data_IF_964730513501
#
_entry.id   IF_964730513501
#
_cell.length_a   1.000
_cell.length_b   1.000
_cell.length_c   1.000
_cell.angle_alpha   90.00
_cell.angle_beta   90.00
_cell.angle_gamma   90.00
#
_symmetry.space_group_name_H-M   'P 1'
#
loop_
_entity.id
_entity.type
_entity.pdbx_description
1 polymer ?
#
# COMPACT_ATOMS: atom_id res chain seq x y z
N UNK A 1 5.29 -21.66 2.92
CA UNK A 1 5.68 -20.59 1.95
C UNK A 1 5.14 -19.20 2.24
N UNK A 2 5.89 -17.97 1.81
CA UNK A 2 6.00 -16.74 2.33
C UNK A 2 4.67 -15.76 1.83
N UNK A 3 3.47 -15.69 2.94
CA UNK A 3 2.58 -14.65 2.82
C UNK A 3 2.98 -13.88 1.51
N UNK A 4 1.65 -14.26 0.11
CA UNK A 4 1.86 -14.12 -1.15
C UNK A 4 1.17 -12.17 -1.61
N UNK A 5 0.97 -11.89 -0.18
CA UNK A 5 1.21 -10.09 -0.99
C UNK A 5 2.75 -9.88 -1.05
N UNK A 6 3.07 -9.45 -2.19
CA UNK A 6 4.45 -9.16 -2.27
C UNK A 6 5.08 -8.00 -1.33
N UNK A 7 5.65 -8.33 -0.20
CA UNK A 7 6.05 -7.61 1.03
C UNK A 7 5.98 -6.05 0.19
N UNK A 8 5.18 -5.20 1.00
CA UNK A 8 5.02 -4.02 0.14
C UNK A 8 4.98 -2.71 0.55
N UNK A 9 5.53 -2.75 2.55
CA UNK A 9 5.73 -1.79 2.96
C UNK A 9 7.09 -1.67 3.85
N UNK A 10 8.44 -2.04 2.93
CA UNK A 10 9.56 -2.11 3.59
C UNK A 10 10.78 -1.20 3.01
N UNK A 11 11.51 -0.52 3.77
CA UNK A 11 12.54 0.74 3.50
C UNK A 11 11.76 2.08 3.46
N UNK A 12 11.28 2.42 4.47
CA UNK A 12 11.68 4.03 4.57
C UNK A 12 13.33 3.96 5.01
N UNK A 13 14.11 4.44 3.93
CA UNK A 13 15.43 5.31 4.70
C UNK A 13 14.35 6.82 4.23
N UNK A 14 13.97 6.98 5.77
CA UNK A 14 13.99 8.63 6.13
C UNK A 14 15.06 9.47 5.69
N UNK A 15 15.04 9.94 4.16
CA UNK A 15 15.65 10.99 4.10
C UNK A 15 14.17 12.23 4.04
N UNK A 16 14.38 13.01 4.86
CA UNK A 16 13.35 14.52 4.83
C UNK A 16 13.91 15.05 3.36
N UNK A 17 13.16 14.87 2.40
CA UNK A 17 13.18 15.87 1.43
C UNK A 17 12.19 17.59 2.24
N UNK A 18 13.06 17.89 2.70
CA UNK A 18 12.84 19.14 3.64
C UNK A 18 11.79 20.03 2.75
N UNK A 19 10.61 19.81 3.20
CA UNK A 19 9.29 20.79 3.14
C UNK A 19 10.05 22.47 3.11
N UNK A 20 10.83 23.34 2.16
CA UNK A 20 11.66 24.33 2.44
C UNK A 20 12.18 24.85 1.33
N UNK A 21 11.85 24.57 -0.01
CA UNK A 21 11.80 25.47 -0.64
C UNK A 21 11.04 24.94 -2.22
N UNK A 22 10.26 25.71 -2.80
CA UNK A 22 9.52 25.46 -4.10
C UNK A 22 10.39 26.28 -5.37
N UNK A 23 11.67 25.95 -5.20
CA UNK A 23 12.72 26.11 -5.58
C UNK A 23 13.04 25.06 -6.61
N UNK A 24 12.52 24.47 -8.17
CA UNK A 24 13.06 24.09 -8.98
C UNK A 24 12.92 22.58 -8.36
N UNK A 25 12.00 21.53 -8.22
CA UNK A 25 12.36 20.42 -8.76
C UNK A 25 12.37 20.35 -9.82
N UNK A 26 13.46 19.86 -10.53
CA UNK A 26 13.60 19.34 -12.07
C UNK A 26 12.72 18.01 -12.21
N UNK A 27 11.38 18.59 -13.07
CA UNK A 27 10.81 17.49 -13.95
C UNK A 27 11.15 16.35 -14.18
N UNK A 28 10.79 15.01 -12.96
CA UNK A 28 11.72 13.53 -12.79
C UNK A 28 10.97 12.94 -14.55
N UNK A 29 10.21 13.34 -15.13
CA UNK A 29 9.88 12.78 -16.46
C UNK A 29 10.58 13.15 -17.48
N UNK A 30 11.73 14.65 -17.54
CA UNK A 30 12.45 15.13 -18.40
C UNK A 30 14.23 15.17 -17.93
N UNK A 31 14.18 15.19 -16.66
CA UNK A 31 15.35 14.88 -15.86
C UNK A 31 16.03 14.12 -15.80
N UNK A 32 15.55 12.20 -16.29
CA UNK A 32 16.10 11.54 -16.28
C UNK A 32 15.38 10.54 -17.03
N UNK A 33 15.67 9.53 -17.99
CA UNK A 33 15.49 8.39 -18.94
C UNK A 33 14.39 7.70 -18.38
N UNK A 34 13.14 8.04 -19.00
CA UNK A 34 11.47 7.56 -18.39
C UNK A 34 11.12 5.80 -18.76
N UNK A 35 11.33 5.71 -18.12
CA UNK A 35 10.64 3.94 -18.09
C UNK A 35 9.13 3.53 -18.69
N UNK A 36 8.58 4.85 -18.30
CA UNK A 36 7.29 5.04 -19.32
C UNK A 36 7.43 4.79 -21.23
N UNK A 37 8.75 5.05 -21.28
CA UNK A 37 8.85 4.56 -22.90
C UNK A 37 8.79 3.02 -23.02
N UNK A 38 9.23 2.20 -21.96
CA UNK A 38 9.09 0.66 -21.81
C UNK A 38 7.77 0.05 -21.61
N UNK A 39 6.59 0.64 -21.02
CA UNK A 39 5.35 0.39 -21.07
C UNK A 39 4.15 0.62 -22.44
N UNK A 40 4.99 1.71 -22.78
CA UNK A 40 4.35 2.29 -24.17
C UNK A 40 4.45 1.02 -25.37
N UNK A 41 5.90 0.73 -25.45
CA UNK A 41 6.07 -0.23 -26.25
C UNK A 41 5.55 -1.34 -25.99
N UNK A 42 5.39 -1.95 -25.08
CA UNK A 42 4.64 -3.11 -24.55
C UNK A 42 3.31 -2.94 -24.74
N UNK A 43 2.44 -1.47 -24.88
CA UNK A 43 1.24 -1.19 -25.19
C UNK A 43 0.98 -1.39 -26.71
N UNK A 44 1.93 -1.09 -27.37
CA UNK A 44 2.11 -0.92 -28.93
C UNK A 44 1.70 -2.22 -29.46
N UNK A 45 1.54 -3.51 -28.88
CA UNK A 45 1.28 -4.60 -30.35
C UNK A 45 0.37 -4.66 -31.17
N UNK A 46 -0.62 -3.95 -31.22
CA UNK A 46 -1.53 -3.67 -31.92
C UNK A 46 -0.77 -2.43 -33.07
N UNK A 47 -0.32 -1.50 -32.92
CA UNK A 47 0.46 -0.57 -33.38
C UNK A 47 -0.18 0.64 -32.69
N UNK A 48 -0.84 0.57 -32.16
CA UNK A 48 -1.94 1.89 -31.64
C UNK A 48 -1.40 2.96 -30.91
N UNK A 49 0.40 2.71 -30.54
CA UNK A 49 0.58 3.57 -30.35
C UNK A 49 1.95 4.54 -30.96
N UNK A 50 1.83 5.60 -30.95
CA UNK A 50 2.31 6.35 -32.42
C UNK A 50 2.75 7.78 -31.54
N UNK A 51 4.06 8.80 -32.07
CA UNK A 51 4.57 9.65 -31.81
C UNK A 51 3.56 10.40 -32.44
N UNK A 52 3.53 12.18 -31.44
CA UNK A 52 2.28 12.75 -32.26
C UNK A 52 3.35 14.09 -32.84
N UNK A 53 4.34 14.12 -32.20
CA UNK A 53 5.68 15.49 -32.30
C UNK A 53 6.67 14.65 -32.85
N UNK A 54 7.73 15.27 -33.50
CA UNK A 54 9.61 15.17 -33.48
C UNK A 54 9.80 14.81 -31.97
N UNK A 55 10.59 14.19 -31.28
CA UNK A 55 10.86 13.74 -30.05
C UNK A 55 12.19 13.97 -30.03
N UNK A 56 12.71 15.39 -29.23
CA UNK A 56 14.11 15.18 -28.82
C UNK A 56 14.78 14.71 -27.89
N UNK A 57 16.06 14.75 -27.85
CA UNK A 57 16.90 14.97 -26.45
C UNK A 57 17.00 16.47 -25.79
N UNK A 58 17.62 16.17 -24.75
CA UNK A 58 17.56 17.65 -23.82
C UNK A 58 19.21 18.60 -24.62
N UNK A 59 19.60 17.77 -25.50
CA UNK A 59 20.60 18.83 -26.54
C UNK A 59 19.97 19.09 -27.57
N UNK A 60 18.72 18.68 -28.47
CA UNK A 60 17.56 19.07 -29.35
C UNK A 60 18.47 18.20 -30.38
N UNK A 61 18.95 16.53 -30.06
CA UNK A 61 19.24 15.71 -31.14
C UNK A 61 17.62 15.16 -31.15
N UNK A 62 17.31 14.79 -32.51
CA UNK A 62 16.24 14.49 -32.58
C UNK A 62 16.54 12.75 -32.43
N UNK A 63 15.30 12.32 -31.63
CA UNK A 63 15.11 10.59 -31.52
C UNK A 63 14.55 9.92 -32.50
N UNK A 64 13.27 10.62 -32.26
CA UNK A 64 12.10 9.81 -32.92
C UNK A 64 11.09 10.92 -33.87
N UNK A 65 11.07 10.42 -35.10
CA UNK A 65 9.68 11.40 -36.06
C UNK A 65 8.65 11.18 -35.29
N UNK A 66 8.08 12.27 -36.19
CA UNK A 66 6.71 12.29 -35.85
C UNK A 66 5.90 11.31 -36.69
N UNK A 67 4.74 10.82 -35.79
CA UNK A 67 4.09 9.66 -36.62
C UNK A 67 4.96 8.33 -36.60
N UNK A 68 5.79 8.20 -35.82
CA UNK A 68 6.57 6.89 -36.06
C UNK A 68 5.94 5.85 -34.79
N UNK A 69 5.94 4.87 -34.84
CA UNK A 69 5.71 3.82 -33.84
C UNK A 69 6.29 3.75 -33.07
N UNK A 70 5.55 3.64 -31.58
CA UNK A 70 6.83 3.73 -30.08
C UNK A 70 7.24 2.24 -29.82
N UNK A 71 7.74 1.37 -30.22
CA UNK A 71 8.23 0.06 -30.71
C UNK A 71 9.32 -0.22 -29.30
N UNK A 72 10.12 -1.74 -29.46
CA UNK A 72 10.39 -1.77 -28.13
C UNK A 72 11.96 -1.23 -29.04
N UNK A 73 12.23 -0.94 -29.95
CA UNK A 73 13.80 -0.16 -30.31
C UNK A 73 13.71 1.20 -30.18
N UNK A 74 12.51 1.57 -30.57
CA UNK A 74 12.32 3.20 -29.87
C UNK A 74 12.61 3.86 -28.24
N UNK A 75 11.79 2.57 -27.96
CA UNK A 75 11.62 2.63 -26.35
C UNK A 75 12.88 2.20 -25.83
N UNK A 76 13.89 1.58 -26.71
CA UNK A 76 15.63 1.53 -26.23
C UNK A 76 16.46 2.64 -26.59
N UNK A 77 15.98 3.59 -27.56
CA UNK A 77 16.44 4.75 -27.67
C UNK A 77 16.08 6.01 -26.98
N UNK A 78 14.71 5.98 -26.64
CA UNK A 78 13.96 7.07 -25.47
C UNK A 78 14.81 6.80 -24.20
N UNK A 79 15.14 5.37 -23.69
CA UNK A 79 15.67 4.86 -21.95
C UNK A 79 17.18 5.48 -22.22
N UNK A 80 17.90 5.51 -23.17
CA UNK A 80 18.94 5.93 -23.11
C UNK A 80 19.47 7.88 -22.93
N UNK A 81 17.79 8.76 -23.32
CA UNK A 81 18.34 9.89 -23.37
C UNK A 81 17.05 10.83 -22.02
N UNK A 82 17.47 11.71 -22.07
CA UNK A 82 16.80 12.84 -21.24
C UNK A 82 15.79 13.68 -22.22
N UNK A 83 14.93 13.53 -22.39
CA UNK A 83 13.92 14.53 -23.10
C UNK A 83 13.70 15.61 -22.68
N UNK A 84 13.36 16.32 -24.24
CA UNK A 84 13.23 18.03 -23.69
C UNK A 84 11.72 18.16 -23.09
N UNK A 85 10.76 17.28 -23.03
CA UNK A 85 9.67 17.26 -22.82
C UNK A 85 8.65 16.18 -21.94
N UNK A 86 8.10 16.42 -22.02
CA UNK A 86 7.72 15.00 -21.00
C UNK A 86 7.33 13.81 -22.01
N UNK A 87 7.65 12.43 -22.34
CA UNK A 87 6.51 11.57 -23.23
C UNK A 87 5.51 11.46 -23.20
N UNK A 88 4.84 11.34 -22.40
CA UNK A 88 3.52 11.42 -22.45
C UNK A 88 2.53 12.47 -23.49
N UNK A 89 3.10 13.58 -23.57
CA UNK A 89 2.75 14.47 -23.72
C UNK A 89 2.98 14.61 -25.53
N UNK A 90 3.71 13.44 -25.82
CA UNK A 90 4.37 13.43 -27.29
C UNK A 90 3.87 12.35 -27.49
N UNK A 91 3.34 11.71 -27.24
CA UNK A 91 2.36 10.32 -27.90
C UNK A 91 1.03 10.47 -27.87
N UNK A 92 0.25 9.58 -28.75
CA UNK A 92 -0.73 8.95 -28.61
C UNK A 92 -1.06 7.27 -28.41
N UNK A 93 -2.13 7.26 -27.68
CA UNK A 93 -2.38 5.73 -27.55
C UNK A 93 -4.02 5.63 -27.89
N UNK A 94 -4.32 4.56 -28.96
CA UNK A 94 -5.77 3.99 -30.02
C UNK A 94 -6.35 3.65 -28.83
N UNK A 95 -7.21 3.57 -28.83
CA UNK A 95 -8.78 3.31 -27.76
C UNK A 95 -8.52 3.05 -26.55
N UNK A 96 -8.09 4.66 -26.15
CA UNK A 96 -8.24 5.04 -24.93
C UNK A 96 -9.16 4.32 -24.18
N UNK A 97 -9.03 4.13 -23.10
CA UNK A 97 -10.37 4.13 -22.40
C UNK A 97 -11.23 5.22 -21.65
N UNK A 98 -12.76 4.67 -22.38
CA UNK A 98 -13.78 5.70 -22.00
C UNK A 98 -14.36 5.64 -20.80
N UNK A 99 -15.13 6.19 -20.60
CA UNK A 99 -16.53 5.86 -19.35
C UNK A 99 -17.13 4.77 -19.44
N UNK A 100 -17.55 4.81 -21.14
CA UNK A 100 -17.85 3.18 -21.09
C UNK A 100 -17.29 1.87 -21.01
N UNK A 101 -15.82 2.07 -21.12
CA UNK A 101 -14.94 0.58 -21.08
C UNK A 101 -14.67 0.98 -19.70
N UNK A 102 -14.29 1.52 -18.66
CA UNK A 102 -14.46 1.42 -17.59
C UNK A 102 -16.21 1.16 -16.08
N UNK A 103 -17.22 1.08 -17.36
CA UNK A 103 -18.24 0.93 -16.68
C UNK A 103 -18.22 -0.75 -16.88
N UNK A 104 -17.32 -1.28 -18.21
CA UNK A 104 -17.20 -2.68 -18.47
C UNK A 104 -16.25 -3.58 -17.74
N UNK A 105 -15.33 -2.84 -17.38
CA UNK A 105 -13.98 -3.05 -16.64
C UNK A 105 -14.36 -3.50 -14.71
N UNK A 106 -15.22 -2.21 -14.52
CA UNK A 106 -15.88 -2.77 -13.37
C UNK A 106 -16.91 -3.83 -12.78
N UNK A 107 -17.76 -3.93 -14.54
CA UNK A 107 -18.79 -5.07 -13.96
C UNK A 107 -17.61 -6.79 -14.45
N UNK A 108 -16.62 -6.59 -15.00
CA UNK A 108 -15.99 -7.82 -14.74
C UNK A 108 -15.02 -7.79 -13.83
N UNK A 109 -14.58 -6.77 -13.22
CA UNK A 109 -13.85 -6.21 -11.71
C UNK A 109 -14.93 -7.51 -10.43
N UNK A 110 -16.23 -6.89 -11.11
CA UNK A 110 -17.19 -7.32 -9.82
C UNK A 110 -17.26 -8.81 -10.26
N UNK A 111 -17.67 -8.76 -11.28
CA UNK A 111 -18.14 -10.58 -11.65
C UNK A 111 -16.52 -11.67 -10.76
N UNK A 112 -15.43 -11.17 -10.77
CA UNK A 112 -14.29 -11.45 -10.89
C UNK A 112 -14.53 -11.70 -8.83
N UNK A 113 -14.78 -10.94 -8.07
CA UNK A 113 -14.91 -10.68 -6.79
C UNK A 113 -16.54 -11.01 -6.29
N UNK A 114 -17.06 -12.28 -6.04
CA UNK A 114 -18.04 -12.51 -5.69
C UNK A 114 -18.29 -11.84 -4.13
N UNK A 115 -17.44 -11.80 -3.27
CA UNK A 115 -17.35 -11.17 -2.44
C UNK A 115 -17.34 -9.43 -2.35
N UNK A 116 -17.18 -9.09 -3.13
CA UNK A 116 -16.89 -7.18 -3.52
C UNK A 116 -18.75 -7.14 -3.83
N UNK A 117 -18.93 -7.98 -5.12
CA UNK A 117 -20.35 -7.74 -5.71
C UNK A 117 -20.97 -8.15 -4.53
N UNK A 118 -21.17 -9.11 -3.65
CA UNK A 118 -22.26 -8.74 -2.50
C UNK A 118 -22.49 -7.97 -1.72
N UNK A 119 -21.12 -7.40 -0.78
CA UNK A 119 -20.84 -6.42 -0.26
C UNK A 119 -21.61 -4.95 -1.15
N UNK A 120 -21.42 -4.80 -2.15
CA UNK A 120 -21.83 -3.51 -3.11
C UNK A 120 -23.26 -3.10 -3.39
N UNK A 121 -23.97 -4.70 -3.37
CA UNK A 121 -25.73 -5.02 -3.36
C UNK A 121 -26.13 -4.47 -2.35
N UNK A 122 -25.37 -4.93 -0.95
CA UNK A 122 -26.20 -5.02 0.75
C UNK A 122 -25.85 -3.48 0.81
N UNK A 123 -24.65 -2.71 0.51
CA UNK A 123 -24.50 -1.55 0.78
C UNK A 123 -25.32 -0.35 -0.29
N UNK A 124 -25.86 -0.85 -1.14
CA UNK A 124 -26.60 -0.17 -2.23
C UNK A 124 -26.00 0.61 -2.97
N UNK A 125 -24.55 0.61 -3.41
CA UNK A 125 -23.75 1.61 -3.51
C UNK A 125 -23.72 1.27 -5.65
N UNK A 126 -24.06 0.46 -6.39
CA UNK A 126 -24.18 0.25 -7.53
C UNK A 126 -24.33 1.59 -8.60
N UNK A 127 -25.80 1.82 -8.35
CA UNK A 127 -26.04 3.16 -8.88
C UNK A 127 -25.56 4.07 -8.50
N UNK A 128 -24.30 4.76 -7.34
CA UNK A 128 -23.87 5.79 -7.24
C UNK A 128 -22.40 5.88 -7.90
N UNK A 129 -21.32 4.11 -8.17
CA UNK A 129 -20.74 3.70 -8.73
C UNK A 129 -20.70 4.11 -10.10
N UNK A 130 -22.13 3.92 -10.65
CA UNK A 130 -22.70 4.05 -11.81
C UNK A 130 -22.39 5.54 -12.67
N UNK A 131 -22.79 6.53 -11.68
CA UNK A 131 -23.02 7.37 -11.60
C UNK A 131 -21.71 8.56 -11.74
N UNK A 132 -20.47 7.73 -10.46
CA UNK A 132 -19.44 8.56 -10.73
C UNK A 132 -18.60 8.23 -11.94
N UNK A 133 -18.70 6.74 -12.35
CA UNK A 133 -18.11 6.53 -13.91
C UNK A 133 -18.24 6.89 -15.11
N UNK A 134 -19.81 7.25 -15.43
CA UNK A 134 -20.71 8.29 -16.12
C UNK A 134 -19.87 9.57 -16.22
N UNK A 135 -20.15 9.94 -14.92
CA UNK A 135 -19.74 11.52 -14.68
C UNK A 135 -18.05 11.85 -14.36
N UNK A 136 -17.14 10.65 -14.48
CA UNK A 136 -16.13 11.04 -14.79
C UNK A 136 -15.50 12.07 -15.68
N UNK A 137 -14.35 12.54 -15.50
CA UNK A 137 -13.78 13.66 -16.52
C UNK A 137 -12.03 13.17 -16.40
N UNK A 138 -11.87 12.40 -16.84
CA UNK A 138 -10.25 12.08 -16.58
C UNK A 138 -9.71 12.85 -18.05
N UNK A 139 -8.10 13.73 -17.39
CA UNK A 139 -7.90 14.34 -18.64
C UNK A 139 -7.12 12.80 -19.50
N UNK A 140 -6.64 13.92 -21.16
CA UNK A 140 -6.85 12.69 -21.90
C UNK A 140 -5.47 11.90 -21.30
N UNK A 141 -4.15 12.50 -21.04
CA UNK A 141 -3.09 11.43 -20.09
C UNK A 141 -3.25 10.91 -19.39
N UNK A 142 -4.36 11.04 -18.45
CA UNK A 142 -4.38 10.29 -17.16
C UNK A 142 -5.30 8.89 -18.02
N UNK A 143 -6.40 9.13 -18.69
CA UNK A 143 -6.95 8.55 -19.27
C UNK A 143 -6.13 7.26 -20.24
N UNK A 144 -5.01 8.17 -20.81
CA UNK A 144 -3.76 7.20 -21.86
C UNK A 144 -3.26 6.18 -20.95
N UNK A 145 -2.65 6.80 -20.03
CA UNK A 145 -1.64 6.03 -18.26
C UNK A 145 -3.05 4.72 -17.86
N UNK A 146 -3.72 5.04 -17.56
CA UNK A 146 -4.58 4.29 -17.34
C UNK A 146 -5.36 3.07 -18.39
N UNK A 147 -4.89 3.62 -19.80
CA UNK A 147 -5.20 2.27 -20.73
C UNK A 147 -3.72 2.16 -20.71
N UNK A 148 -2.71 2.24 -20.35
CA UNK A 148 -1.09 1.68 -20.59
C UNK A 148 -1.09 0.72 -19.32
N UNK A 149 -1.56 1.14 -18.07
CA UNK A 149 -1.59 0.32 -17.21
C UNK A 149 -2.30 -0.81 -17.14
N UNK A 150 -3.31 -0.82 -17.87
CA UNK A 150 -4.30 -1.71 -18.32
C UNK A 150 -3.93 -3.11 -18.72
N UNK A 151 -3.29 -2.90 -20.22
CA UNK A 151 -2.38 -3.65 -20.69
C UNK A 151 -1.43 -3.83 -19.99
N UNK A 152 -0.63 -3.39 -19.55
CA UNK A 152 1.09 -3.65 -19.15
C UNK A 152 1.42 -4.01 -17.63
N UNK A 153 0.03 -3.75 -16.69
CA UNK A 153 0.13 -3.76 -15.27
C UNK A 153 -1.39 -4.15 -15.02
N UNK A 154 -1.55 -4.79 -15.39
CA UNK A 154 -3.31 -5.32 -15.32
C UNK A 154 -3.72 -6.07 -13.61
N UNK A 155 -2.90 -6.50 -13.15
CA UNK A 155 -2.66 -6.68 -11.62
C UNK A 155 -3.37 -5.40 -10.87
N UNK A 156 -2.41 -4.23 -11.17
CA UNK A 156 -2.34 -3.02 -10.28
C UNK A 156 -3.34 -2.27 -11.19
N UNK A 157 -3.67 -2.34 -12.10
CA UNK A 157 -5.49 -1.63 -12.81
C UNK A 157 -6.40 -2.40 -11.63
N UNK A 158 -6.60 -3.70 -11.87
CA UNK A 158 -7.60 -4.36 -10.58
C UNK A 158 -7.53 -3.79 -9.35
N UNK A 159 -5.98 -3.29 -8.70
CA UNK A 159 -6.19 -2.69 -7.40
C UNK A 159 -6.59 -1.21 -7.48
N UNK A 160 -7.04 -0.46 -8.64
CA UNK A 160 -7.39 0.63 -8.74
C UNK A 160 -8.57 0.56 -8.85
N UNK A 161 -9.34 -0.73 -9.37
CA UNK A 161 -10.85 -0.63 -9.65
C UNK A 161 -10.93 -0.38 -7.86
N UNK A 162 -10.42 -1.76 -6.60
CA UNK A 162 -10.98 -1.69 -5.94
C UNK A 162 -10.61 -0.84 -4.72
N UNK A 163 -9.68 -0.11 -4.65
CA UNK A 163 -9.48 1.29 -4.22
C UNK A 163 -10.36 2.43 -4.33
N UNK A 164 -10.89 2.64 -5.70
CA UNK A 164 -11.48 3.83 -5.93
C UNK A 164 -12.96 3.44 -5.42
N UNK A 165 -13.57 2.31 -5.47
CA UNK A 165 -14.72 1.55 -5.15
C UNK A 165 -14.92 1.97 -3.75
N UNK A 166 -13.70 1.48 -2.87
CA UNK A 166 -13.71 1.02 -1.33
C UNK A 166 -13.83 2.70 -0.96
N UNK A 167 -12.65 3.57 -2.10
CA UNK A 167 -12.64 5.15 -1.22
C UNK A 167 -13.98 6.17 -1.42
N UNK A 168 -14.60 5.65 -2.46
CA UNK A 168 -15.99 6.70 -2.74
C UNK A 168 -16.96 6.25 -1.64
N UNK A 169 -16.80 4.78 -1.41
CA UNK A 169 -17.95 4.07 -0.27
C UNK A 169 -17.55 4.93 0.85
N UNK A 170 -16.36 4.50 1.54
CA UNK A 170 -16.00 5.19 2.80
C UNK A 170 -16.33 6.65 2.38
N UNK A 171 -16.02 7.62 1.50
CA UNK A 171 -16.43 8.71 1.80
C UNK A 171 -17.64 8.86 1.97
N UNK A 172 -18.84 8.11 1.01
CA UNK A 172 -20.04 8.56 1.51
C UNK A 172 -20.53 8.19 2.69
N UNK A 173 -19.78 6.94 3.05
CA UNK A 173 -20.44 6.45 4.47
C UNK A 173 -20.35 7.70 5.22
N UNK A 174 -18.85 8.43 5.20
CA UNK A 174 -18.82 9.65 5.90
C UNK A 174 -19.65 10.76 6.26
N UNK A 175 -20.56 10.56 5.14
CA UNK A 175 -21.23 11.72 4.57
C UNK A 175 -20.45 13.10 3.71
N UNK A 176 -19.20 12.69 3.41
CA UNK A 176 -18.89 14.07 2.68
C UNK A 176 -19.80 14.62 1.44
N UNK A 177 -19.05 15.58 0.70
CA UNK A 177 -19.97 16.43 -0.05
C UNK A 177 -19.36 15.14 -1.74
N UNK A 178 -20.46 15.77 -2.46
CA UNK A 178 -19.74 15.12 -4.07
C UNK A 178 -19.20 15.56 -4.28
N UNK A 179 -18.27 16.26 -4.37
CA UNK A 179 -16.92 16.84 -4.65
C UNK A 179 -16.20 15.65 -4.09
N UNK A 180 -15.77 15.78 -2.86
CA UNK A 180 -15.30 14.99 -2.43
C UNK A 180 -15.22 13.44 -2.35
N UNK A 181 -15.92 12.85 -2.82
CA UNK A 181 -16.68 11.63 -2.89
C UNK A 181 -15.97 11.59 -4.34
N UNK A 182 -16.34 12.26 -5.21
CA UNK A 182 -16.08 12.26 -7.21
C UNK A 182 -14.11 12.21 -6.88
N UNK A 183 -13.47 12.95 -5.94
CA UNK A 183 -12.17 12.95 -5.55
C UNK A 183 -11.39 11.97 -4.88
N UNK A 184 -12.18 11.30 -3.96
CA UNK A 184 -12.02 10.17 -3.61
C UNK A 184 -11.83 8.65 -4.70
N UNK A 185 -12.73 8.49 -5.51
CA UNK A 185 -12.90 8.07 -6.54
C UNK A 185 -12.13 8.11 -7.29
N UNK A 186 -11.77 9.13 -7.80
CA UNK A 186 -10.98 9.72 -8.68
C UNK A 186 -9.16 9.47 -8.40
N UNK A 187 -9.36 9.87 -7.03
CA UNK A 187 -7.82 9.49 -6.56
C UNK A 187 -7.39 8.03 -6.30
N UNK A 188 -8.67 7.26 -5.63
CA UNK A 188 -7.93 5.56 -5.41
C UNK A 188 -8.22 5.24 -6.77
N UNK A 189 -8.42 5.69 -7.75
CA UNK A 189 -8.44 4.92 -9.32
C UNK A 189 -7.06 5.70 -9.87
N UNK A 190 -6.19 6.15 -9.61
CA UNK A 190 -5.29 6.53 -10.08
C UNK A 190 -4.14 7.03 -8.94
N UNK A 191 -4.18 6.70 -7.98
CA UNK A 191 -3.14 6.38 -6.79
C UNK A 191 -1.97 5.85 -7.56
N UNK A 192 -1.79 5.07 -7.97
CA UNK A 192 -0.85 3.93 -8.51
C UNK A 192 -0.40 4.49 -10.16
N UNK A 193 -0.63 5.24 -10.48
CA UNK A 193 -0.12 5.79 -11.89
C UNK A 193 1.33 6.49 -12.13
N UNK A 194 1.98 6.34 -10.46
CA UNK A 194 3.79 6.46 -10.79
C UNK A 194 4.26 5.15 -11.47
N UNK A 195 3.79 4.12 -11.21
CA UNK A 195 4.17 2.65 -11.45
C UNK A 195 4.30 2.72 -13.01
N UNK A 196 4.06 3.86 -13.52
CA UNK A 196 4.10 3.40 -15.13
C UNK A 196 5.42 4.44 -15.40
N UNK A 197 6.14 5.04 -14.59
CA UNK A 197 7.47 5.23 -14.57
C UNK A 197 8.40 4.91 -13.35
N UNK A 198 8.06 3.71 -13.42
CA UNK A 198 8.95 2.64 -12.62
C UNK A 198 9.84 1.60 -13.79
N UNK A 199 11.10 1.21 -13.92
CA UNK A 199 11.04 0.41 -14.27
C UNK A 199 10.53 -1.15 -14.32
N UNK A 200 10.07 -2.28 -15.37
CA UNK A 200 9.80 -3.14 -15.58
C UNK A 200 10.03 -4.26 -14.70
N UNK A 201 11.73 -4.27 -14.96
CA UNK A 201 12.63 -4.97 -14.34
C UNK A 201 12.86 -4.71 -12.68
N UNK A 202 12.81 -3.59 -11.83
CA UNK A 202 12.60 -3.44 -10.59
C UNK A 202 11.20 -3.84 -9.87
N UNK A 203 9.84 -3.66 -10.70
CA UNK A 203 8.47 -4.02 -10.47
C UNK A 203 8.17 -5.86 -10.46
N UNK A 204 9.13 -6.32 -11.78
CA UNK A 204 8.88 -7.73 -11.96
C UNK A 204 10.39 -8.36 -11.25
N UNK A 205 11.06 -8.08 -10.29
CA UNK A 205 12.31 -8.72 -9.79
C UNK A 205 11.55 -9.49 -8.73
N UNK A 206 12.15 -10.91 -9.08
CA UNK A 206 11.97 -12.19 -8.53
C UNK A 206 12.73 -12.14 -7.19
N UNK A 207 12.23 -12.31 -5.80
CA UNK A 207 13.19 -12.10 -4.38
C UNK A 207 13.13 -10.97 -3.69
N UNK A 208 14.25 -10.66 -2.87
CA UNK A 208 13.82 -9.17 -2.00
C UNK A 208 14.22 -8.16 -2.73
N UNK A 209 13.27 -7.47 -2.82
CA UNK A 209 14.12 -5.68 -3.65
C UNK A 209 15.36 -5.69 -2.45
N UNK A 210 16.06 -4.71 -3.44
CA UNK A 210 17.09 -3.91 -2.86
C UNK A 210 16.53 -2.78 -2.30
N UNK A 211 17.72 -1.86 -1.72
CA UNK A 211 16.90 -0.70 -0.84
C UNK A 211 16.91 0.58 -1.94
N UNK A 212 18.22 0.56 -2.97
CA UNK A 212 17.77 1.38 -4.67
C UNK A 212 16.40 0.99 -5.01
N UNK A 213 16.37 -0.56 -5.16
CA UNK A 213 14.45 -0.99 -6.20
C UNK A 213 13.44 -0.46 -5.49
N UNK A 214 13.64 -0.34 -3.84
CA UNK A 214 12.41 0.52 -2.68
C UNK A 214 12.35 1.61 -2.72
N UNK A 215 13.82 2.42 -3.18
CA UNK A 215 13.68 4.16 -3.28
C UNK A 215 12.88 4.26 -4.87
N UNK A 216 13.21 3.70 -5.75
CA UNK A 216 12.65 3.20 -6.52
C UNK A 216 10.95 3.27 -6.74
N UNK A 217 10.45 2.15 -6.18
CA UNK A 217 9.28 2.07 -5.89
C UNK A 217 8.69 3.07 -5.25
N UNK A 218 8.91 3.38 -4.16
CA UNK A 218 8.39 4.52 -3.20
C UNK A 218 8.09 5.79 -3.91
N UNK A 219 9.06 6.16 -4.94
CA UNK A 219 9.09 7.09 -5.73
C UNK A 219 7.87 7.73 -6.58
N UNK A 220 6.85 6.31 -6.68
CA UNK A 220 5.66 6.41 -7.84
C UNK A 220 4.46 7.58 -6.98
N UNK A 221 4.19 7.82 -5.80
CA UNK A 221 3.66 8.66 -5.10
C UNK A 221 4.17 9.94 -5.23
N UNK A 222 5.73 10.50 -5.64
CA UNK A 222 5.75 11.60 -5.95
C UNK A 222 5.70 11.93 -7.40
N UNK A 223 5.97 11.27 -8.08
CA UNK A 223 5.99 11.26 -9.72
C UNK A 223 4.43 11.08 -9.92
N UNK A 224 3.51 10.09 -9.22
CA UNK A 224 2.02 10.00 -10.11
C UNK A 224 1.75 11.85 -9.35
N UNK A 225 1.99 12.40 -8.76
CA UNK A 225 1.95 13.89 -7.96
C UNK A 225 2.14 14.61 -9.02
N UNK A 226 3.64 14.58 -9.37
CA UNK A 226 4.03 15.69 -10.68
C UNK A 226 3.28 15.59 -12.08
N UNK A 227 2.51 14.38 -12.18
CA UNK A 227 1.66 13.84 -13.28
C UNK A 227 0.65 14.64 -13.13
N UNK A 228 0.17 14.48 -11.64
CA UNK A 228 -1.09 15.30 -11.88
C UNK A 228 -1.47 16.49 -11.53
N UNK A 229 -0.43 17.08 -10.76
CA UNK A 229 -0.38 19.00 -10.76
C UNK A 229 -0.67 19.40 -12.68
N UNK A 230 0.01 18.94 -13.19
CA UNK A 230 -0.30 19.23 -14.81
C UNK A 230 -1.50 19.73 -15.18
N UNK A 231 -2.64 19.17 -14.51
CA UNK A 231 -3.86 18.58 -15.26
C UNK A 231 -5.10 19.46 -14.58
N UNK A 232 -5.66 21.00 -14.15
CA UNK A 232 -6.27 21.63 -13.55
C UNK A 232 -7.77 21.19 -13.54
N UNK A 233 -8.56 20.14 -14.64
CA UNK A 233 -8.94 19.44 -14.61
C UNK A 233 -10.07 18.44 -13.39
N UNK A 234 -8.68 17.99 -12.85
CA UNK A 234 -8.99 17.15 -11.55
C UNK A 234 -9.34 17.88 -10.62
N UNK A 235 -9.73 17.66 -9.19
CA UNK A 235 -10.21 18.28 -8.15
C UNK A 235 -8.68 18.31 -7.38
N UNK A 236 -8.28 19.31 -6.75
CA UNK A 236 -6.73 19.82 -6.39
C UNK A 236 -6.47 18.68 -5.27
N UNK A 237 -7.65 18.32 -4.73
CA UNK A 237 -7.23 17.46 -3.24
C UNK A 237 -6.38 15.89 -4.11
N UNK A 238 -6.56 15.73 -5.44
CA UNK A 238 -6.69 14.61 -6.47
C UNK A 238 -5.08 14.17 -6.21
N UNK A 239 -3.96 15.45 -6.30
CA UNK A 239 -2.71 14.76 -6.92
C UNK A 239 -2.13 14.90 -5.23
N UNK A 240 -2.71 15.67 -4.26
CA UNK A 240 -2.28 15.59 -2.70
C UNK A 240 -2.77 13.78 -2.38
N UNK A 241 -3.94 13.68 -2.42
CA UNK A 241 -4.43 12.23 -1.85
C UNK A 241 -3.13 11.14 -2.63
N UNK A 242 -3.14 11.13 -3.95
CA UNK A 242 -1.69 10.25 -5.11
C UNK A 242 -0.54 10.23 -3.94
N UNK A 243 0.07 11.52 -3.23
CA UNK A 243 1.35 11.58 -2.60
C UNK A 243 1.08 10.94 -1.35
N UNK A 244 0.04 11.27 -0.73
CA UNK A 244 -0.02 10.70 0.74
C UNK A 244 -0.39 9.17 0.96
N UNK A 245 -0.94 8.89 0.00
CA UNK A 245 -1.64 7.32 0.04
C UNK A 245 -0.88 6.17 1.15
N UNK A 246 0.35 6.36 0.76
CA UNK A 246 1.12 5.91 1.63
C UNK A 246 1.22 6.37 3.19
N UNK A 247 1.21 7.82 3.43
CA UNK A 247 1.52 8.42 4.60
C UNK A 247 0.19 7.60 5.64
N UNK A 248 0.69 7.44 6.29
CA UNK A 248 0.32 7.47 8.03
C UNK A 248 0.01 8.39 9.17
N UNK A 249 -1.21 8.00 9.93
CA UNK A 249 -0.75 9.07 10.87
C UNK A 249 0.09 8.99 12.24
N UNK A 250 0.65 7.78 12.65
CA UNK A 250 1.64 7.53 13.25
C UNK A 250 3.15 8.00 12.75
N UNK A 251 3.12 8.73 11.19
CA UNK A 251 4.60 9.51 10.90
C UNK A 251 5.04 7.92 10.45
N UNK A 252 4.86 6.91 9.84
CA UNK A 252 5.93 5.93 10.02
C UNK A 252 5.41 5.72 8.71
N UNK A 253 4.92 6.37 7.64
CA UNK A 253 4.57 6.18 6.26
C UNK A 253 5.29 7.17 5.40
N UNK A 254 5.06 7.26 4.06
CA UNK A 254 6.24 8.04 2.81
C UNK A 254 5.76 8.71 2.25
N UNK A 255 5.61 9.93 1.50
CA UNK A 255 7.38 9.89 1.20
C UNK A 255 7.85 10.96 2.58
N UNK A 256 7.31 11.85 2.95
CA UNK A 256 7.51 12.70 4.13
C UNK A 256 7.27 12.48 5.58
N UNK A 257 6.54 11.08 6.03
CA UNK A 257 6.60 10.83 6.98
C UNK A 257 5.43 12.03 7.89
N UNK A 258 4.45 12.45 7.50
CA UNK A 258 3.58 13.21 7.60
C UNK A 258 2.89 13.10 9.26
N UNK A 259 3.07 14.08 9.58
CA UNK A 259 1.88 13.84 11.33
C UNK A 259 0.15 13.60 10.65
N UNK A 260 -0.38 13.08 11.66
CA UNK A 260 -1.87 13.34 11.26
C UNK A 260 -2.31 14.89 11.13
N UNK A 261 -1.83 15.71 11.39
CA UNK A 261 -2.51 16.82 11.49
C UNK A 261 -2.42 17.76 10.16
N UNK A 262 -0.94 16.89 9.44
CA UNK A 262 -0.91 17.29 7.75
C UNK A 262 -1.23 16.64 7.01
N UNK A 263 -2.12 15.53 7.32
CA UNK A 263 -2.71 14.52 6.19
C UNK A 263 -3.85 14.76 5.86
N UNK A 264 -4.54 14.79 4.63
CA UNK A 264 -5.81 14.95 4.00
C UNK A 264 -6.70 14.19 4.45
N UNK A 265 -7.79 14.61 4.53
CA UNK A 265 -9.12 13.57 4.42
C UNK A 265 -8.83 12.76 3.07
N UNK A 266 -9.08 12.77 2.20
CA UNK A 266 -9.26 12.13 0.99
C UNK A 266 -7.74 11.02 1.09
N UNK A 267 -6.86 11.97 0.91
CA UNK A 267 -5.79 11.01 1.33
C UNK A 267 -5.40 9.76 2.03
N UNK A 268 -6.21 10.11 3.70
CA UNK A 268 -6.11 8.91 4.32
C UNK A 268 -7.36 7.92 3.68
N UNK A 269 -8.53 8.19 2.89
CA UNK A 269 -9.13 7.94 2.95
C UNK A 269 -9.01 6.67 1.79
N UNK A 270 -7.73 7.06 0.54
CA UNK A 270 -7.19 6.47 -0.63
C UNK A 270 -5.82 5.55 0.32
N UNK A 271 -5.59 6.04 1.47
CA UNK A 271 -4.70 4.94 2.22
C UNK A 271 -5.13 4.16 3.14
N UNK A 272 -6.15 3.80 3.24
CA UNK A 272 -7.04 3.20 3.94
C UNK A 272 -7.62 2.05 2.95
N UNK A 273 -7.88 2.60 1.65
CA UNK A 273 -8.66 1.73 0.60
C UNK A 273 -7.28 0.77 -0.11
N UNK A 274 -6.36 1.33 -0.43
CA UNK A 274 -4.89 0.81 -0.73
C UNK A 274 -4.20 -0.26 0.59
N UNK A 275 -4.18 -0.18 1.87
CA UNK A 275 -4.22 -1.07 2.69
C UNK A 275 -5.38 -2.31 2.92
N UNK A 276 -6.87 -1.98 2.45
CA UNK A 276 -7.39 -3.08 2.51
C UNK A 276 -7.62 -3.71 1.27
N UNK A 277 -7.23 -2.87 -0.02
CA UNK A 277 -6.60 -3.89 -1.49
C UNK A 277 -5.62 -4.76 -1.50
N UNK A 278 -4.96 -4.56 -0.56
CA UNK A 278 -3.27 -5.13 -0.38
C UNK A 278 -3.92 -6.43 0.14
N UNK A 279 -4.35 -6.38 1.11
CA UNK A 279 -5.01 -7.24 1.94
C UNK A 279 -5.84 -8.35 1.26
N UNK A 280 -6.68 -7.66 0.95
CA UNK A 280 -7.84 -8.64 -0.22
C UNK A 280 -7.48 -9.52 -0.80
N UNK A 281 -6.78 -8.41 -2.09
CA UNK A 281 -6.35 -8.78 -3.61
C UNK A 281 -4.86 -10.28 -3.43
N UNK A 282 -3.96 -9.20 -2.03
CA UNK A 282 -3.18 -10.10 -2.31
C UNK A 282 -2.92 -11.16 -0.98
N UNK A 283 -2.72 -10.77 -0.01
CA UNK A 283 -3.13 -11.47 1.28
C UNK A 283 -3.74 -12.68 1.25
N UNK A 284 -5.27 -12.45 0.52
CA UNK A 284 -6.35 -13.38 0.46
C UNK A 284 -6.85 -14.22 -0.18
N UNK A 285 -6.16 -13.97 -1.46
CA UNK A 285 -6.06 -14.32 -2.76
C UNK A 285 -5.84 -16.04 -2.44
N UNK A 286 -5.02 -16.58 -1.89
CA UNK A 286 -4.30 -17.83 -1.72
C UNK A 286 -5.66 -18.60 -0.91
N UNK A 287 -6.10 -17.71 0.53
CA UNK A 287 -6.87 -18.48 1.49
C UNK A 287 -8.66 -18.92 1.17
N UNK A 288 -9.17 -17.64 0.06
CA UNK A 288 -10.13 -17.91 -0.13
C UNK A 288 -11.11 -16.67 0.36
N UNK A 289 -10.30 -16.40 1.90
CA UNK A 289 -10.78 -15.48 2.61
C UNK A 289 -11.22 -13.78 1.71
N UNK A 290 -12.41 -13.50 2.30
CA UNK A 290 -13.19 -12.38 1.79
C UNK A 290 -12.98 -11.23 3.01
N UNK A 291 -13.78 -10.34 2.06
CA UNK A 291 -13.53 -9.19 2.77
C UNK A 291 -14.03 -8.47 4.28
N UNK A 292 -14.67 -9.49 4.36
CA UNK A 292 -15.02 -9.47 5.99
C UNK A 292 -14.33 -9.63 6.83
N UNK A 293 -12.96 -10.95 6.50
CA UNK A 293 -11.87 -11.25 7.06
C UNK A 293 -10.69 -10.31 7.62
N UNK A 294 -11.15 -8.88 6.89
CA UNK A 294 -9.63 -7.64 7.04
C UNK A 294 -10.49 -6.83 8.80
N UNK A 295 -11.28 -7.63 9.43
CA UNK A 295 -11.95 -6.71 10.77
C UNK A 295 -10.75 -7.43 11.83
N UNK A 296 -9.82 -8.72 11.78
CA UNK A 296 -9.24 -8.34 12.87
C UNK A 296 -7.79 -7.56 12.37
N UNK A 297 -7.36 -7.39 11.07
CA UNK A 297 -6.76 -6.42 10.81
C UNK A 297 -6.71 -5.44 11.18
N UNK A 298 -7.67 -4.58 10.38
CA UNK A 298 -8.65 -2.90 11.45
C UNK A 298 -8.21 -3.02 12.82
N UNK A 299 -9.01 -4.14 13.33
CA UNK A 299 -8.52 -3.98 14.78
C UNK A 299 -7.23 -3.57 15.40
N UNK A 300 -6.44 -4.31 14.76
CA UNK A 300 -5.07 -4.05 15.52
C UNK A 300 -4.11 -3.25 14.91
N UNK A 301 -4.86 -2.28 13.74
CA UNK A 301 -4.45 -1.06 13.05
C UNK A 301 -5.13 0.39 12.96
N UNK A 302 -5.94 0.31 14.09
CA UNK A 302 -7.33 1.48 14.34
C UNK A 302 -6.84 2.63 14.54
N UNK A 303 -5.61 3.14 14.96
CA UNK A 303 -4.40 4.24 15.23
C UNK A 303 -3.84 4.57 13.47
N UNK A 304 -3.80 3.87 12.72
CA UNK A 304 -2.84 3.69 11.43
C UNK A 304 -3.13 5.14 10.60
N UNK A 305 -4.83 5.20 10.33
CA UNK A 305 -5.39 6.19 9.31
C UNK A 305 -6.13 6.79 10.50
N UNK A 306 -7.13 8.01 9.93
CA UNK A 306 -8.01 9.10 10.99
C UNK A 306 -9.15 7.85 11.48
N UNK A 307 -8.87 8.25 12.95
CA UNK A 307 -10.34 7.58 13.56
C UNK A 307 -11.50 7.41 13.14
N UNK A 308 -11.76 8.58 12.28
CA UNK A 308 -13.43 8.59 11.89
C UNK A 308 -13.07 7.24 10.71
N UNK A 309 -12.08 7.47 9.87
CA UNK A 309 -12.37 6.34 8.80
C UNK A 309 -12.26 5.29 9.10
N UNK A 310 -11.37 4.97 10.01
CA UNK A 310 -11.45 3.38 10.81
C UNK A 310 -12.66 2.91 10.50
N UNK A 311 -13.19 3.72 11.77
CA UNK A 311 -14.58 3.31 12.58
C UNK A 311 -15.58 3.20 11.18
N UNK A 312 -15.99 3.91 10.19
CA UNK A 312 -16.84 4.39 9.25
C UNK A 312 -16.02 2.59 8.30
N UNK A 313 -15.03 2.78 8.04
CA UNK A 313 -14.31 1.30 7.18
C UNK A 313 -15.26 0.04 7.92
N UNK A 314 -14.91 -0.25 9.06
CA UNK A 314 -15.81 -0.99 10.23
C UNK A 314 -16.97 -1.32 9.77
N UNK A 315 -17.76 -0.08 10.01
CA UNK A 315 -18.87 -0.08 9.60
C UNK A 315 -19.61 -0.77 8.47
N UNK A 316 -18.96 -0.22 7.55
CA UNK A 316 -18.95 -0.46 5.88
C UNK A 316 -19.11 -1.82 5.95
N UNK A 317 -17.64 -2.79 6.39
CA UNK A 317 -17.20 -4.18 6.45
C UNK A 317 -18.39 -4.79 7.23
N UNK A 318 -19.46 -4.21 8.81
CA UNK A 318 -20.45 -5.13 9.37
C UNK A 318 -21.42 -5.27 8.65
N UNK A 319 -21.68 -3.55 7.78
CA UNK A 319 -23.26 -3.44 6.61
C UNK A 319 -23.30 -4.39 5.69
N UNK A 320 -21.59 -5.43 5.14
CA UNK A 320 -21.72 -5.26 3.60
C UNK A 320 -22.38 -6.91 3.86
N UNK A 321 -23.30 -7.52 4.66
CA UNK A 321 -23.88 -8.42 4.80
C UNK A 321 -22.79 -9.77 4.26
N UNK A 322 -21.64 -9.61 3.93
CA UNK A 322 -20.28 -11.17 4.11
C UNK A 322 -20.58 -11.20 5.59
N UNK A 323 -20.25 -12.89 5.54
CA UNK A 323 -19.45 -13.53 6.92
C UNK A 323 -18.26 -13.75 6.66
N UNK A 324 -17.89 -14.30 7.85
CA UNK A 324 -16.23 -14.35 8.05
C UNK A 324 -16.15 -15.83 7.33
N UNK A 325 -14.83 -16.01 6.49
CA UNK A 325 -14.61 -17.37 5.99
C UNK A 325 -13.63 -18.22 6.87
N UNK A 326 -14.82 -19.67 7.39
CA UNK A 326 -13.96 -20.34 8.03
C UNK A 326 -12.94 -20.87 6.99
N UNK A 327 -11.60 -20.82 7.77
CA UNK A 327 -9.73 -21.14 6.94
C UNK A 327 -9.85 -22.57 7.83
N UNK A 328 -9.59 -23.99 7.21
CA UNK A 328 -9.46 -25.11 7.79
C UNK A 328 -7.87 -25.21 7.85
N UNK A 329 -7.12 -25.97 8.86
CA UNK A 329 -5.91 -25.84 8.93
C UNK A 329 -5.55 -27.56 8.03
N UNK A 330 -4.73 -27.26 6.95
CA UNK A 330 -4.56 -28.47 6.95
C UNK A 330 -3.97 -29.97 7.28
N UNK A 331 -3.53 -29.35 8.93
CA UNK A 331 -2.43 -30.41 9.73
C UNK A 331 -3.31 -30.60 11.08
N UNK A 332 -4.67 -30.13 10.25
CA UNK A 332 -5.71 -30.82 12.09
C UNK A 332 -5.37 -29.51 12.89
N UNK A 333 -6.54 -29.18 13.89
CA UNK A 333 -6.53 -28.47 14.77
C UNK A 333 -5.66 -29.07 15.78
N UNK A 334 -5.32 -30.09 16.26
CA UNK A 334 -4.90 -30.70 17.27
C UNK A 334 -3.24 -30.45 17.07
N UNK A 335 -3.06 -29.39 16.40
CA UNK A 335 -1.22 -29.85 15.55
C UNK A 335 -0.88 -28.32 15.92
N UNK A 336 -2.66 -27.50 15.65
CA UNK A 336 -2.12 -25.41 15.46
C UNK A 336 -2.33 -25.33 16.87
N UNK A 337 -3.56 -25.41 17.30
CA UNK A 337 -3.62 -25.19 18.78
C UNK A 337 -2.18 -25.16 19.55
N UNK A 338 -1.47 -26.28 19.59
CA UNK A 338 -0.14 -25.92 20.22
C UNK A 338 1.05 -24.88 19.76
N UNK A 339 0.67 -24.80 18.69
CA UNK A 339 1.56 -23.56 17.55
C UNK A 339 0.76 -22.25 18.06
N UNK A 340 -0.18 -22.32 18.11
CA UNK A 340 -0.81 -21.06 18.71
C UNK A 340 -0.38 -20.46 20.07
N UNK A 341 -0.34 -21.34 20.88
CA UNK A 341 -0.23 -21.45 21.97
C UNK A 341 1.83 -20.80 22.24
N UNK A 342 2.09 -21.76 21.44
CA UNK A 342 3.81 -21.30 21.91
C UNK A 342 4.00 -19.88 20.82
N UNK A 343 3.07 -19.85 20.49
CA UNK A 343 3.37 -18.03 19.70
C UNK A 343 3.00 -17.03 20.25
N UNK A 344 2.11 -17.18 21.15
CA UNK A 344 1.69 -16.19 22.45
C UNK A 344 2.97 -16.06 23.45
N UNK A 345 3.74 -17.06 23.69
CA UNK A 345 4.90 -17.05 24.61
C UNK A 345 5.54 -16.31 23.75
N UNK A 346 6.07 -16.60 23.10
CA UNK A 346 7.07 -15.59 21.79
C UNK A 346 6.74 -14.39 22.07
N UNK A 347 5.55 -14.18 21.40
CA UNK A 347 4.67 -12.71 21.23
C UNK A 347 5.39 -11.98 22.85
N UNK A 348 4.97 -12.47 23.70
CA UNK A 348 5.16 -12.21 25.45
C UNK A 348 6.66 -11.53 25.35
N UNK A 349 7.71 -12.48 25.12
CA UNK A 349 9.31 -12.17 25.28
C UNK A 349 9.49 -11.34 24.53
N UNK A 350 8.62 -11.22 23.00
CA UNK A 350 9.14 -9.98 21.88
C UNK A 350 8.86 -8.79 22.49
N UNK A 351 7.70 -8.83 23.00
CA UNK A 351 6.85 -7.46 23.63
C UNK A 351 7.96 -6.80 24.95
N UNK A 352 8.06 -7.62 25.76
CA UNK A 352 9.33 -7.50 26.80
C UNK A 352 10.48 -6.88 26.34
N UNK A 353 11.12 -7.45 25.10
CA UNK A 353 12.37 -6.73 24.63
C UNK A 353 12.05 -5.52 23.89
N UNK A 354 11.23 -5.00 23.22
CA UNK A 354 10.42 -3.88 22.87
C UNK A 354 10.28 -2.66 23.80
N UNK A 355 9.31 -3.79 24.89
CA UNK A 355 9.68 -2.44 25.98
C UNK A 355 10.94 -2.18 26.92
N UNK A 356 12.16 -2.69 27.13
CA UNK A 356 13.13 -2.61 27.48
C UNK A 356 14.01 -1.76 26.36
N UNK A 357 14.02 -1.87 25.34
CA UNK A 357 14.78 -1.22 24.34
C UNK A 357 13.62 0.73 24.14
N UNK A 358 12.49 0.15 23.99
CA UNK A 358 11.59 1.85 24.09
C UNK A 358 12.20 2.61 26.03
N UNK A 359 12.21 1.75 26.79
CA UNK A 359 12.85 2.13 27.48
C UNK A 359 13.66 3.05 27.43
N UNK A 360 15.02 2.75 26.97
CA UNK A 360 16.58 3.35 26.79
C UNK A 360 15.96 3.88 25.82
N UNK A 361 15.24 4.18 25.08
CA UNK A 361 15.21 5.18 23.72
C UNK A 361 14.58 6.49 23.90
N UNK A 362 13.70 6.15 25.17
CA UNK A 362 12.86 7.44 25.94
C UNK A 362 13.77 8.06 26.26
N UNK A 363 14.95 7.82 26.71
CA UNK A 363 16.38 8.51 27.35
C UNK A 363 17.37 9.07 26.58
N UNK A 364 17.28 9.20 25.06
CA UNK A 364 18.08 9.51 24.25
C UNK A 364 17.62 10.05 23.16
N UNK A 365 18.17 11.69 23.40
CA UNK A 365 17.97 12.16 21.77
C UNK A 365 18.26 11.23 20.81
N UNK A 366 17.04 10.86 19.71
CA UNK A 366 17.27 10.36 18.73
C UNK A 366 17.39 11.55 17.24
N UNK A 367 18.47 10.59 16.61
CA UNK A 367 18.07 11.20 14.82
C UNK A 367 16.82 10.72 14.42
N UNK A 368 16.35 11.47 13.24
CA UNK A 368 15.34 10.98 12.45
C UNK A 368 15.12 9.27 12.62
N UNK A 369 15.95 8.51 12.50
CA UNK A 369 15.39 7.17 13.17
C UNK A 369 15.38 6.15 13.89
N UNK A 370 16.23 7.06 15.31
CA UNK A 370 16.05 7.31 16.31
C UNK A 370 14.29 7.33 16.66
N UNK A 371 14.00 8.53 16.26
CA UNK A 371 12.50 9.06 16.34
C UNK A 371 11.35 8.37 15.66
N UNK A 372 11.82 7.36 14.66
CA UNK A 372 10.50 6.67 14.24
C UNK A 372 10.81 5.46 14.70
N UNK A 373 11.84 5.07 15.29
CA UNK A 373 11.54 3.63 15.85
C UNK A 373 10.95 3.84 17.37
N UNK A 374 10.96 4.80 18.36
CA UNK A 374 10.18 5.08 19.49
C UNK A 374 8.97 4.83 18.40
N UNK A 375 8.45 5.80 17.79
CA UNK A 375 7.00 5.70 17.59
C UNK A 375 6.19 4.20 16.96
N UNK A 376 6.98 3.59 15.94
CA UNK A 376 6.91 2.30 15.95
C UNK A 376 6.43 1.55 16.72
N UNK A 377 7.83 1.61 17.79
CA UNK A 377 7.69 0.35 18.43
C UNK A 377 6.35 1.03 19.69
N UNK A 378 6.11 2.02 20.10
CA UNK A 378 4.93 2.56 20.72
C UNK A 378 3.52 1.95 20.19
N UNK A 379 3.78 2.11 18.62
CA UNK A 379 2.70 1.98 18.32
C UNK A 379 2.26 0.27 18.08
N UNK A 380 3.21 -0.33 17.90
CA UNK A 380 3.24 -2.24 18.15
C UNK A 380 2.41 -2.33 19.79
N UNK A 381 3.47 -2.44 20.35
CA UNK A 381 3.24 -2.06 21.86
C UNK A 381 1.82 -1.51 22.24
N UNK A 382 1.17 -0.42 21.63
CA UNK A 382 0.20 0.03 21.90
C UNK A 382 -1.12 -1.25 20.98
N UNK A 383 -0.60 -0.80 19.98
CA UNK A 383 -2.13 -2.13 19.17
C UNK A 383 -2.15 -4.00 19.84
N UNK A 384 -1.29 -4.16 20.27
CA UNK A 384 -0.46 -5.58 21.50
C UNK A 384 -1.33 -5.77 22.35
N UNK A 385 -1.54 -3.95 23.63
CA UNK A 385 -2.63 -4.00 24.29
C UNK A 385 -3.82 -3.88 24.10
N UNK A 386 -4.12 -3.36 23.07
CA UNK A 386 -5.37 -2.69 22.60
C UNK A 386 -6.00 -3.99 22.02
N UNK A 387 -5.74 -4.70 21.30
CA UNK A 387 -6.41 -6.51 21.32
C UNK A 387 -6.04 -7.29 22.16
N UNK A 388 -5.69 -7.19 22.96
CA UNK A 388 -5.70 -7.89 23.93
C UNK A 388 -4.71 -9.32 23.57
N UNK A 389 -4.25 -9.11 22.23
CA UNK A 389 -3.47 -10.57 22.19
C UNK A 389 -1.98 -10.97 23.14
N UNK A 390 -1.63 -10.09 24.04
CA UNK A 390 -0.77 -10.51 25.35
C UNK A 390 -1.57 -10.90 26.47
N UNK A 391 -2.66 -10.91 26.53
CA UNK A 391 -3.30 -11.25 27.80
C UNK A 391 -3.03 -12.58 28.22
N UNK A 392 -3.18 -13.14 29.55
CA UNK A 392 -3.15 -14.82 30.06
C UNK A 392 -4.82 -15.03 30.01
N UNK A 393 -5.65 -14.34 29.31
CA UNK A 393 -6.82 -14.84 29.78
C UNK A 393 -7.34 -15.75 28.17
N UNK A 394 -6.20 -14.72 27.12
CA UNK A 394 -6.19 -15.46 25.56
C UNK A 394 -5.70 -17.08 25.62
N UNK A 395 -4.66 -17.14 26.64
CA UNK A 395 -3.65 -17.91 26.64
C UNK A 395 -4.80 -18.98 27.37
N UNK A 396 -5.42 -18.87 28.08
CA UNK A 396 -5.91 -19.74 29.10
C UNK A 396 -7.40 -20.32 28.25
N UNK A 397 -8.21 -19.86 27.66
CA UNK A 397 -8.85 -19.89 26.23
C UNK A 397 -8.71 -20.91 25.23
N UNK A 398 -7.29 -20.36 24.83
CA UNK A 398 -6.99 -21.54 23.43
C UNK A 398 -6.60 -22.93 24.27
N UNK A 399 -6.05 -22.94 25.23
CA UNK A 399 -5.32 -24.15 26.28
C UNK A 399 -6.49 -25.17 26.10
N UNK A 400 -8.09 -24.45 26.63
CA UNK A 400 -9.05 -25.30 26.63
C UNK A 400 -9.57 -26.12 25.12
N UNK A 401 -9.45 -25.82 23.97
CA UNK A 401 -10.20 -26.28 23.04
C UNK A 401 -9.67 -27.60 23.01
N UNK A 402 -10.26 -27.83 22.58
CA UNK A 402 -10.00 -29.07 22.27
C UNK A 402 -9.97 -29.88 20.88
N UNK A 403 -9.90 -30.97 20.26
CA UNK A 403 -10.07 -31.65 18.89
C UNK A 403 -11.60 -31.36 18.36
N UNK A 404 -12.65 -31.39 19.39
CA UNK A 404 -13.79 -31.13 18.34
C UNK A 404 -14.42 -29.78 18.09
N UNK A 405 -13.51 -29.34 17.18
CA UNK A 405 -13.82 -27.45 16.74
C UNK A 405 -15.27 -27.49 16.14
N UNK A 406 -15.95 -26.63 16.89
CA UNK A 406 -17.43 -26.69 15.46
C UNK A 406 -16.63 -25.05 14.51
N UNK A 407 -17.32 -24.52 13.89
CA UNK A 407 -17.27 -23.40 12.64
C UNK A 407 -17.13 -22.30 13.66
N UNK A 408 -17.69 -22.16 14.77
CA UNK A 408 -17.88 -21.03 15.26
C UNK A 408 -16.36 -20.42 16.32
N UNK A 409 -15.86 -21.61 17.17
CA UNK A 409 -14.22 -22.04 17.50
C UNK A 409 -13.11 -21.58 16.14
N UNK A 410 -13.39 -22.49 15.26
CA UNK A 410 -12.42 -22.36 14.13
C UNK A 410 -12.52 -20.95 14.11
N UNK A 411 -13.27 -19.94 13.81
CA UNK A 411 -13.36 -18.76 12.85
C UNK A 411 -12.65 -18.11 14.00
N UNK A 412 -12.90 -17.88 15.56
CA UNK A 412 -12.07 -17.22 16.77
C UNK A 412 -10.65 -17.61 16.36
N UNK A 413 -10.26 -18.65 16.42
CA UNK A 413 -8.41 -18.90 16.11
C UNK A 413 -8.30 -18.21 14.83
N UNK A 414 -9.04 -18.32 13.94
CA UNK A 414 -8.49 -18.00 12.44
C UNK A 414 -8.65 -16.61 12.23
N UNK A 415 -9.49 -15.69 13.22
CA UNK A 415 -8.77 -14.37 13.74
C UNK A 415 -7.81 -14.21 14.46
N UNK A 416 -7.43 -15.14 15.97
CA UNK A 416 -6.48 -14.78 16.45
C UNK A 416 -4.89 -15.42 15.15
N UNK A 417 -5.25 -16.33 14.29
CA UNK A 417 -4.17 -16.91 13.39
C UNK A 417 -3.82 -15.10 12.54
N UNK A 418 -4.63 -14.59 11.74
CA UNK A 418 -4.64 -13.25 10.94
C UNK A 418 -3.66 -12.23 12.08
N UNK A 419 -4.27 -12.13 13.64
CA UNK A 419 -3.60 -10.50 13.88
C UNK A 419 -2.33 -11.09 14.38
N UNK A 420 -2.29 -12.36 15.03
CA UNK A 420 -0.81 -12.92 15.26
C UNK A 420 -0.14 -12.94 13.84
N UNK A 421 -0.12 -12.71 12.93
CA UNK A 421 0.62 -12.92 11.28
C UNK A 421 1.02 -11.33 11.39
N UNK A 422 -0.02 -10.70 11.45
CA UNK A 422 -0.18 -8.63 11.51
C UNK A 422 1.12 -8.56 12.72
N UNK A 423 0.88 -8.69 13.55
CA UNK A 423 1.69 -8.19 14.79
C UNK A 423 3.62 -8.85 14.12
N UNK A 424 3.39 -10.32 14.09
CA UNK A 424 4.79 -10.76 13.79
C UNK A 424 5.20 -9.75 12.85
N UNK A 425 4.62 -9.15 11.45
CA UNK A 425 4.85 -8.51 10.47
C UNK A 425 5.06 -7.18 10.96
N UNK A 426 4.72 -6.56 12.03
CA UNK A 426 4.81 -5.36 12.67
C UNK A 426 5.75 -4.97 13.39
N UNK A 427 5.99 -6.01 14.31
CA UNK A 427 7.46 -6.05 15.38
C UNK A 427 8.39 -6.53 14.21
N UNK A 428 8.39 -7.32 13.58
CA UNK A 428 9.66 -7.19 12.23
C UNK A 428 10.51 -5.87 11.47
N UNK A 429 9.01 -5.11 11.11
CA UNK A 429 9.62 -3.89 10.68
C UNK A 429 9.93 -3.10 11.59
N UNK A 430 9.46 -2.73 13.22
CA UNK A 430 9.83 -1.84 13.73
C UNK A 430 11.67 -2.71 14.54
N UNK A 431 12.02 -3.68 14.49
CA UNK A 431 12.89 -4.40 14.69
C UNK A 431 14.19 -4.18 13.36
N UNK A 432 13.67 -4.10 12.15
CA UNK A 432 14.55 -3.80 11.07
C UNK A 432 14.82 -2.18 11.22
N UNK A 433 13.90 -1.45 11.66
CA UNK A 433 13.79 0.22 11.77
C UNK A 433 14.91 0.57 12.74
N UNK A 434 14.74 -0.35 13.77
CA UNK A 434 15.64 0.20 14.89
C UNK A 434 17.13 -0.63 15.00
N UNK A 435 17.18 -1.43 14.17
CA UNK A 435 18.01 -2.03 13.64
C UNK A 435 19.30 -0.96 13.33
N UNK A 436 18.38 -0.26 11.97
CA UNK A 436 19.43 0.14 10.93
C UNK A 436 19.97 1.96 11.46
N UNK A 437 18.58 2.17 13.01
CA UNK A 437 19.08 3.08 13.93
C UNK A 437 20.05 2.84 14.65
N UNK A 438 20.15 1.59 15.58
CA UNK A 438 21.70 0.64 15.90
C UNK A 438 23.05 1.17 14.83
N UNK A 439 22.93 0.89 14.19
CA UNK A 439 24.28 0.60 12.67
C UNK A 439 24.42 2.56 12.22
N UNK A 440 23.79 3.41 12.48
CA UNK A 440 23.79 4.47 11.52
C UNK A 440 23.37 6.02 12.23
N UNK A 441 22.92 5.89 13.32
CA UNK A 441 22.44 7.59 14.26
C UNK A 441 22.44 6.91 15.68
N UNK A 442 22.81 5.96 16.21
CA UNK A 442 22.88 5.86 17.73
C UNK A 442 24.12 6.20 18.19
N UNK A 443 23.86 7.41 19.05
CA UNK A 443 25.26 8.08 19.78
C UNK A 443 24.79 7.80 21.29
N UNK A 444 25.12 6.98 21.49
CA UNK A 444 25.39 6.51 22.92
C UNK A 444 26.45 6.25 23.91
N UNK A 445 26.46 5.82 25.29
CA UNK A 445 28.05 5.62 25.73
C UNK A 445 28.00 4.10 25.50
N UNK A 446 28.63 2.77 25.72
CA UNK A 446 29.28 1.79 25.32
C UNK A 446 28.25 0.83 26.13
N UNK A 447 28.02 0.98 27.21
CA UNK A 447 27.20 0.30 28.35
C UNK A 447 25.81 0.18 27.61
N UNK A 448 24.91 1.67 27.08
CA UNK A 448 23.72 1.56 27.18
C UNK A 448 23.72 1.17 25.51
N UNK A 449 24.43 1.13 24.65
CA UNK A 449 24.99 0.76 23.34
C UNK A 449 24.75 -1.01 23.38
N UNK A 450 25.20 -1.80 24.02
CA UNK A 450 25.45 -3.12 24.37
C UNK A 450 24.58 -3.61 25.49
N UNK A 451 23.55 -2.87 26.24
CA UNK A 451 21.69 -2.98 26.29
C UNK A 451 21.08 -2.86 25.29
N UNK A 452 20.97 -1.95 24.22
CA UNK A 452 20.20 -1.71 23.11
C UNK A 452 20.23 -3.10 22.25
N UNK A 453 21.86 -3.24 21.79
CA UNK A 453 21.78 -4.53 20.88
C UNK A 453 21.80 -5.94 21.78
N UNK A 454 21.56 -6.27 22.83
CA UNK A 454 21.21 -7.56 23.70
C UNK A 454 20.00 -7.36 23.40
N UNK A 455 18.87 -6.33 23.82
CA UNK A 455 17.63 -6.42 23.48
C UNK A 455 16.92 -6.52 22.42
N UNK A 456 17.51 -5.61 21.39
CA UNK A 456 17.48 -5.80 19.69
C UNK A 456 17.31 -7.71 19.46
N UNK A 457 18.95 -8.39 20.06
CA UNK A 457 19.34 -9.46 19.46
C UNK A 457 18.26 -10.78 20.19
N UNK A 458 17.63 -10.63 21.29
CA UNK A 458 16.35 -11.03 22.16
C UNK A 458 15.61 -10.55 20.98
N UNK A 459 15.27 -9.96 20.86
CA UNK A 459 14.00 -9.72 20.07
C UNK A 459 14.01 -10.04 18.24
N UNK A 460 14.95 -10.59 17.95
CA UNK A 460 15.50 -11.11 16.73
C UNK A 460 15.11 -12.49 16.43
N UNK A 461 15.63 -13.40 18.05
CA UNK A 461 15.46 -14.48 18.07
C UNK A 461 14.18 -14.78 18.79
N UNK A 462 13.28 -14.21 19.21
CA UNK A 462 11.42 -14.44 19.58
C UNK A 462 10.89 -14.59 18.13
N UNK A 463 11.01 -12.87 16.92
CA UNK A 463 10.83 -12.97 15.76
C UNK A 463 11.26 -14.00 14.97
N UNK A 464 11.98 -14.99 15.08
CA UNK A 464 12.66 -16.24 14.33
C UNK A 464 11.88 -17.21 14.71
N UNK A 465 11.25 -17.35 15.97
CA UNK A 465 10.69 -18.68 16.50
C UNK A 465 8.93 -18.24 16.16
N UNK A 466 8.92 -17.09 16.35
CA UNK A 466 7.34 -16.65 15.34
C UNK A 466 6.86 -16.61 14.19
N UNK A 467 8.24 -17.03 13.37
CA UNK A 467 8.29 -17.52 12.20
C UNK A 467 8.24 -18.89 11.72
N UNK A 468 8.38 -19.63 12.63
CA UNK A 468 8.70 -20.74 12.65
C UNK A 468 6.78 -21.63 12.77
N UNK A 469 6.88 -22.40 11.23
CA UNK A 469 5.35 -22.66 11.26
C UNK A 469 4.64 -24.24 11.52
#
# INVERSE_FOLDING_TARGET
MPLGAKKMDHLAPNNTLSEGSDHGMADLRTSQPDPYAGHLAKANDDGGVISTEDIFDGRGQLLIRRHSAIDARCAQRLLQHRLQRPLEDQVQVKNVLTNADFLVEYSHFLQSHRDIFSAQRHLRFTRELEQLIGGMRLPSVVAQKMTVMKLCLPEQFQKALFSSWLAALIAREMSLDKEDIYAAFIAGLIHDIGFLHISSEILNKKGEASVSDWRAIQSHVVIGQMVLKGYPELPDSVARSVLEHHERCDGTGYPAARDENNLSIIGQIVAMSDALQALRMGVFAKTGRNLRDVLPFLRLNSNTHFYGIYRVTVDIIRKSGLEPTPVAHPQGNSQYVPLLVRRIDYLKQAVNSMKQIAKVLGEIEGGPKGRVSIRTFDQVLNGIITSGMARDELLGWIELIDDNIDDSVLLEINEIELMQNELIWQIGSAQRTFSAFLERECNVDSQMQATLRMHNDQLRESLEKLRQR
#
